data_IF_415411814412
#
_entry.id   IF_415411814412
#
_cell.length_a   1.000
_cell.length_b   1.000
_cell.length_c   1.000
_cell.angle_alpha   90.00
_cell.angle_beta   90.00
_cell.angle_gamma   90.00
#
_symmetry.space_group_name_H-M   'P 1'
#
loop_
_entity.id
_entity.type
_entity.pdbx_description
1 polymer ?
#
# COMPACT_ATOMS: atom_id res chain seq x y z
N UNK A 1 -19.02 -0.92 5.31
CA UNK A 1 -17.81 -0.68 5.59
C UNK A 1 -16.96 0.15 6.86
N UNK A 2 -16.18 0.17 7.51
CA UNK A 2 -15.35 1.25 8.32
C UNK A 2 -13.88 1.26 8.35
N UNK A 3 -13.75 2.41 7.96
CA UNK A 3 -12.26 2.66 7.20
C UNK A 3 -11.76 4.14 8.22
N UNK A 4 -10.49 4.00 8.02
CA UNK A 4 -10.05 4.92 8.58
C UNK A 4 -9.59 6.22 7.38
N UNK A 5 -10.44 6.09 6.49
CA UNK A 5 -10.07 7.47 5.59
C UNK A 5 -11.09 8.43 5.72
N UNK A 6 -10.56 9.53 5.08
CA UNK A 6 -11.20 10.88 5.56
C UNK A 6 -12.10 11.40 4.49
N UNK A 7 -12.96 11.76 4.41
CA UNK A 7 -13.91 12.45 3.61
C UNK A 7 -14.50 13.71 3.61
N UNK A 8 -14.20 14.73 2.86
CA UNK A 8 -14.95 15.95 2.96
C UNK A 8 -16.76 16.12 2.45
N UNK A 9 -17.64 16.27 2.72
CA UNK A 9 -19.04 16.37 1.81
C UNK A 9 -19.22 17.66 1.22
N UNK A 10 -19.27 17.34 0.19
CA UNK A 10 -19.65 18.80 -0.96
C UNK A 10 -20.80 19.20 -0.90
N UNK A 11 -21.95 18.48 -0.51
CA UNK A 11 -23.39 18.10 -1.00
C UNK A 11 -24.19 17.45 -0.47
N UNK A 12 -25.39 17.18 -0.04
CA UNK A 12 -25.99 16.55 0.06
C UNK A 12 -26.15 15.27 -0.61
N UNK A 13 -25.35 14.58 -1.67
CA UNK A 13 -25.02 13.77 -2.17
C UNK A 13 -23.87 12.82 -2.62
N UNK A 14 -22.89 14.17 -3.02
CA UNK A 14 -21.24 13.74 -3.41
C UNK A 14 -20.21 14.06 -2.19
N UNK A 15 -19.24 13.32 -1.84
CA UNK A 15 -18.12 12.97 -0.99
C UNK A 15 -17.02 13.50 -2.21
N UNK A 16 -16.03 14.02 -1.17
CA UNK A 16 -14.61 13.76 -2.11
C UNK A 16 -13.61 13.17 -0.72
N UNK A 17 -13.03 12.12 -1.45
CA UNK A 17 -12.23 11.62 -0.82
C UNK A 17 -10.91 11.08 -1.55
N UNK A 18 -9.99 10.80 -1.46
CA UNK A 18 -8.57 10.20 -1.71
C UNK A 18 -9.09 9.31 -3.34
N UNK A 19 -8.70 9.99 -4.72
CA UNK A 19 -9.48 9.08 -5.83
C UNK A 19 -8.78 8.09 -5.91
N UNK A 20 -7.25 7.29 -5.80
CA UNK A 20 -7.36 5.94 -5.67
C UNK A 20 -8.66 5.04 -4.68
N UNK A 21 -8.76 5.76 -3.46
CA UNK A 21 -9.92 4.85 -2.79
C UNK A 21 -11.45 5.08 -3.09
N UNK A 22 -11.67 6.26 -4.26
CA UNK A 22 -13.25 6.25 -4.94
C UNK A 22 -12.85 5.18 -5.78
N UNK A 23 -11.41 4.70 -6.54
CA UNK A 23 -11.69 3.48 -8.18
C UNK A 23 -11.79 2.47 -7.11
N UNK A 24 -11.23 2.35 -6.02
CA UNK A 24 -10.92 1.25 -5.20
C UNK A 24 -12.36 0.59 -4.38
N UNK A 25 -13.67 1.55 -4.45
CA UNK A 25 -14.77 1.17 -3.83
C UNK A 25 -15.37 1.01 -5.07
N UNK A 26 -15.71 1.67 -5.98
CA UNK A 26 -16.56 1.18 -7.41
C UNK A 26 -15.82 0.04 -7.75
N UNK A 27 -14.76 0.02 -7.90
CA UNK A 27 -14.48 -1.76 -8.73
C UNK A 27 -14.87 -2.87 -7.23
N UNK A 28 -14.44 -2.83 -5.95
CA UNK A 28 -15.27 -3.41 -5.06
C UNK A 28 -16.53 -3.62 -4.98
N UNK A 29 -17.71 -2.43 -5.49
CA UNK A 29 -19.12 -2.09 -5.40
C UNK A 29 -19.53 -3.08 -6.94
N UNK A 30 -18.65 -2.92 -8.06
CA UNK A 30 -19.17 -3.69 -9.33
C UNK A 30 -18.74 -4.98 -9.02
N UNK A 31 -17.69 -5.73 -8.48
CA UNK A 31 -17.67 -6.89 -8.66
C UNK A 31 -19.05 -7.76 -7.10
N UNK A 32 -19.38 -6.71 -6.17
CA UNK A 32 -20.28 -7.50 -5.63
C UNK A 32 -21.51 -7.01 -5.59
N UNK A 33 -21.93 -6.32 -6.54
CA UNK A 33 -23.20 -5.72 -6.95
C UNK A 33 -24.27 -6.99 -6.93
N UNK A 34 -24.66 -8.17 -7.65
CA UNK A 34 -24.40 -9.48 -7.66
C UNK A 34 -25.35 -9.64 -6.47
N UNK A 35 -24.43 -9.53 -5.41
CA UNK A 35 -25.28 -9.92 -3.64
C UNK A 35 -25.49 -8.39 -2.78
N UNK A 36 -25.17 -7.62 -2.79
CA UNK A 36 -25.07 -5.95 -2.38
C UNK A 36 -25.64 -5.13 -3.11
N UNK A 37 -26.93 -4.79 -2.56
CA UNK A 37 -27.44 -3.63 -3.22
C UNK A 37 -27.16 -2.61 -2.76
N UNK A 38 -26.47 -2.32 -2.13
CA UNK A 38 -26.20 -0.72 -1.14
C UNK A 38 -24.49 -1.41 -0.17
N UNK A 39 -23.86 0.03 -0.36
CA UNK A 39 -22.42 -0.34 0.10
C UNK A 39 -23.01 1.19 1.38
N UNK A 40 -22.30 0.95 2.37
CA UNK A 40 -22.67 2.05 3.74
C UNK A 40 -20.97 2.46 3.60
N UNK A 41 -20.03 2.93 3.90
CA UNK A 41 -18.69 3.53 4.23
C UNK A 41 -19.06 4.41 5.42
N UNK A 42 -18.71 4.07 7.04
CA UNK A 42 -18.49 4.94 7.72
C UNK A 42 -17.35 5.20 7.86
N UNK A 43 -16.81 6.57 7.92
CA UNK A 43 -15.41 6.97 8.37
C UNK A 43 -15.90 8.40 8.84
N UNK A 44 -14.22 8.81 9.51
CA UNK A 44 -14.14 10.36 9.96
C UNK A 44 -14.05 11.38 8.63
N UNK A 45 -14.73 12.33 9.22
CA UNK A 45 -14.59 13.31 8.37
C UNK A 45 -13.22 14.26 7.73
N UNK A 46 -13.31 15.07 6.79
CA UNK A 46 -12.02 15.90 6.49
C UNK A 46 -12.17 17.22 7.08
N UNK A 47 -11.82 18.11 7.13
CA UNK A 47 -11.86 19.47 7.72
C UNK A 47 -11.46 20.20 6.63
N UNK A 48 -12.37 21.62 5.95
CA UNK A 48 -12.32 22.49 5.17
C UNK A 48 -10.76 22.46 4.47
N UNK A 49 -9.91 23.33 5.40
CA UNK A 49 -8.88 23.22 4.98
C UNK A 49 -7.78 22.35 4.47
N UNK A 50 -8.40 21.09 5.19
CA UNK A 50 -7.62 19.58 4.59
C UNK A 50 -8.04 19.81 3.13
N UNK A 51 -8.92 19.60 3.01
CA UNK A 51 -10.11 19.43 1.82
C UNK A 51 -9.36 20.30 0.51
N UNK A 52 -9.00 21.68 1.11
CA UNK A 52 -8.76 22.97 0.46
C UNK A 52 -7.73 22.63 -0.16
N UNK A 53 -6.74 22.25 0.60
CA UNK A 53 -5.35 21.58 0.76
C UNK A 53 -4.94 20.77 -0.32
N UNK A 54 -5.67 19.57 -0.02
CA UNK A 54 -5.11 18.08 -1.28
C UNK A 54 -6.29 18.02 -2.24
N UNK A 55 -7.22 19.36 -2.54
CA UNK A 55 -8.22 18.74 -3.68
C UNK A 55 -7.70 18.23 -4.97
N UNK A 56 -6.46 18.46 -5.52
CA UNK A 56 -5.90 18.18 -6.67
C UNK A 56 -5.68 16.96 -6.95
N UNK A 57 -5.89 15.99 -5.22
CA UNK A 57 -5.23 14.13 -5.01
C UNK A 57 -6.78 13.75 -4.85
N UNK A 58 -7.94 14.93 -4.92
CA UNK A 58 -9.24 14.33 -4.00
C UNK A 58 -10.09 13.74 -5.13
N UNK A 59 -10.54 12.69 -5.33
CA UNK A 59 -12.03 12.59 -6.22
C UNK A 59 -13.28 12.26 -6.02
N UNK A 60 -14.25 12.22 -6.72
CA UNK A 60 -15.86 12.45 -5.99
C UNK A 60 -16.65 11.38 -6.04
N UNK A 61 -17.28 10.86 -5.31
CA UNK A 61 -18.27 9.75 -4.81
C UNK A 61 -19.77 10.64 -5.40
N UNK A 62 -20.66 10.19 -6.01
CA UNK A 62 -22.01 10.33 -5.93
C UNK A 62 -22.82 9.19 -5.33
N UNK A 63 -23.26 9.40 -3.85
CA UNK A 63 -24.34 8.29 -3.48
C UNK A 63 -25.06 7.39 -4.36
N UNK A 64 -26.02 7.84 -5.18
CA UNK A 64 -26.88 7.81 -5.92
C UNK A 64 -26.16 7.00 -6.79
N UNK A 65 -25.27 7.61 -7.91
CA UNK A 65 -24.78 6.95 -9.00
C UNK A 65 -23.94 5.88 -8.58
N UNK A 66 -22.99 6.02 -7.71
CA UNK A 66 -22.41 4.88 -6.91
C UNK A 66 -22.69 4.01 -6.20
N UNK A 67 -24.01 3.91 -5.80
CA UNK A 67 -24.60 3.23 -4.55
C UNK A 67 -23.88 3.01 -3.33
N UNK A 68 -23.17 4.60 -2.95
CA UNK A 68 -22.62 4.18 -1.38
C UNK A 68 -23.01 5.01 -0.75
N UNK A 69 -23.68 4.78 0.18
CA UNK A 69 -23.98 5.84 1.08
C UNK A 69 -22.79 6.29 2.34
N UNK A 70 -22.50 7.12 3.04
CA UNK A 70 -21.56 7.78 3.65
C UNK A 70 -22.12 8.07 4.72
N UNK A 71 -21.42 7.43 6.02
CA UNK A 71 -21.84 8.20 7.29
C UNK A 71 -20.28 8.59 8.01
N UNK A 72 -21.23 9.63 8.28
CA UNK A 72 -19.91 10.68 9.05
C UNK A 72 -19.81 9.43 10.88
N UNK A 73 -18.80 9.69 11.08
CA UNK A 73 -18.46 9.16 12.50
C UNK A 73 -18.02 10.35 13.28
N UNK A 74 -16.53 10.71 13.37
CA UNK A 74 -16.29 12.02 13.97
C UNK A 74 -14.88 12.61 12.77
N UNK A 75 -15.39 14.07 13.81
CA UNK A 75 -13.66 14.99 12.70
C UNK A 75 -12.47 13.96 12.81
N UNK A 76 -11.81 14.04 11.67
CA UNK A 76 -10.52 13.15 11.59
C UNK A 76 -9.34 14.38 12.59
N UNK A 77 -9.84 15.69 12.68
CA UNK A 77 -8.52 16.07 13.48
C UNK A 77 -8.97 15.99 14.46
N UNK A 78 -10.02 15.08 15.58
CA UNK A 78 -10.31 15.46 17.18
C UNK A 78 -9.24 14.71 17.86
N UNK A 79 -8.36 15.18 19.09
CA UNK A 79 -7.60 15.07 19.48
C UNK A 79 -8.28 14.19 20.47
N UNK A 80 -7.20 12.92 21.18
CA UNK A 80 -7.75 12.15 21.96
C UNK A 80 -8.52 12.03 22.71
N UNK A 81 -8.56 13.27 23.37
CA UNK A 81 -8.89 13.59 24.95
C UNK A 81 -10.48 13.78 24.27
N UNK A 82 -10.10 14.92 23.27
CA UNK A 82 -11.66 15.90 22.57
C UNK A 82 -12.71 14.04 21.99
N UNK A 83 -11.87 13.11 21.64
CA UNK A 83 -12.41 11.95 21.54
C UNK A 83 -13.30 11.35 22.09
N UNK A 84 -12.68 10.99 23.16
CA UNK A 84 -13.62 10.12 24.26
C UNK A 84 -14.46 10.53 24.96
N UNK A 85 -14.21 12.52 24.94
CA UNK A 85 -14.81 13.40 26.21
C UNK A 85 -16.21 13.35 25.34
N UNK A 86 -16.18 13.81 24.16
CA UNK A 86 -17.36 14.43 22.87
C UNK A 86 -17.63 13.62 21.77
N UNK A 87 -16.91 12.38 21.36
CA UNK A 87 -17.52 12.29 20.44
C UNK A 87 -17.49 10.66 20.58
N UNK A 88 -16.91 9.95 21.45
CA UNK A 88 -17.09 8.36 21.43
C UNK A 88 -18.41 7.87 21.90
N UNK A 89 -19.12 8.35 22.42
CA UNK A 89 -20.66 7.91 22.78
C UNK A 89 -21.53 8.26 21.36
N UNK A 90 -21.70 9.32 20.40
CA UNK A 90 -21.80 9.69 19.33
C UNK A 90 -21.68 8.14 18.49
N UNK A 91 -20.36 7.77 18.51
CA UNK A 91 -19.68 7.30 17.13
C UNK A 91 -19.80 5.93 17.56
N UNK A 92 -19.81 5.54 19.03
CA UNK A 92 -20.59 3.60 19.73
C UNK A 92 -21.66 3.73 19.08
N UNK A 93 -22.71 4.61 19.56
CA UNK A 93 -24.17 4.31 19.56
C UNK A 93 -24.25 4.32 17.65
N UNK A 94 -23.59 5.46 16.85
CA UNK A 94 -24.02 5.55 15.64
C UNK A 94 -23.60 3.97 14.87
N UNK A 95 -22.20 3.50 15.21
CA UNK A 95 -21.51 2.31 14.52
C UNK A 95 -22.63 1.13 14.89
N UNK A 96 -22.96 1.11 16.42
CA UNK A 96 -23.94 0.24 16.90
C UNK A 96 -24.96 -0.41 16.00
N UNK A 97 -25.20 0.93 15.95
CA UNK A 97 -27.11 1.10 14.71
C UNK A 97 -26.35 0.79 13.56
N UNK A 98 -24.94 0.93 12.84
CA UNK A 98 -25.10 1.00 11.17
C UNK A 98 -24.80 -0.95 11.04
N UNK A 99 -23.81 -1.37 11.92
CA UNK A 99 -23.60 -2.35 12.33
C UNK A 99 -24.72 -3.78 11.91
N UNK A 100 -25.77 -2.98 13.26
CA UNK A 100 -27.44 -4.28 13.12
C UNK A 100 -27.93 -3.71 12.05
N UNK A 101 -27.77 -2.91 11.10
CA UNK A 101 -28.45 -2.58 9.79
C UNK A 101 -27.90 -3.51 8.70
N UNK A 102 -26.61 -4.10 8.86
CA UNK A 102 -25.76 -4.25 8.08
C UNK A 102 -25.96 -6.01 7.72
N UNK A 103 -25.93 -6.54 6.49
CA UNK A 103 -25.81 -7.90 6.29
C UNK A 103 -24.23 -8.27 6.43
N UNK A 104 -23.52 -7.58 6.14
CA UNK A 104 -21.60 -7.86 6.27
C UNK A 104 -20.71 -6.31 6.42
N UNK A 105 -20.17 -6.86 7.58
CA UNK A 105 -19.21 -5.71 8.52
C UNK A 105 -17.59 -6.15 7.70
N UNK A 106 -17.59 -4.90 7.02
CA UNK A 106 -16.22 -5.08 6.60
C UNK A 106 -15.25 -3.87 7.41
N UNK A 107 -14.06 -4.41 8.02
CA UNK A 107 -13.62 -3.60 8.91
C UNK A 107 -12.24 -3.89 8.77
N UNK A 108 -10.99 -2.79 9.65
CA UNK A 108 -9.44 -3.27 9.81
C UNK A 108 -9.50 -3.66 11.35
N UNK A 109 -8.26 -3.67 11.66
CA UNK A 109 -7.65 -4.03 12.78
C UNK A 109 -7.35 -2.33 12.83
N UNK A 110 -7.32 -1.92 14.01
CA UNK A 110 -7.21 0.02 14.06
C UNK A 110 -5.99 0.14 14.24
N UNK A 111 -5.44 1.28 13.35
CA UNK A 111 -3.92 1.72 13.36
C UNK A 111 -3.84 2.67 14.57
N UNK A 112 -4.90 3.31 15.26
CA UNK A 112 -4.96 4.11 16.06
C UNK A 112 -5.62 3.21 17.82
N UNK A 113 -4.61 2.35 18.11
CA UNK A 113 -5.17 1.60 19.55
C UNK A 113 -5.84 2.92 20.37
N UNK A 114 -5.65 4.04 20.67
CA UNK A 114 -6.84 4.80 21.53
C UNK A 114 -8.12 5.24 20.81
N UNK A 115 -8.37 4.95 19.46
CA UNK A 115 -9.77 5.32 18.78
C UNK A 115 -9.90 3.70 18.03
N UNK A 116 -9.96 2.32 18.63
CA UNK A 116 -10.48 1.78 18.17
C UNK A 116 -11.72 1.41 17.07
N UNK A 117 -11.92 2.31 16.45
CA UNK A 117 -13.60 2.33 15.95
C UNK A 117 -13.73 1.07 15.13
N UNK A 118 -12.54 0.63 14.28
CA UNK A 118 -12.61 -0.46 12.96
C UNK A 118 -13.01 -1.79 13.76
N UNK A 119 -11.84 -1.87 15.03
CA UNK A 119 -12.15 -2.81 15.65
C UNK A 119 -13.52 -3.14 16.52
N UNK A 120 -13.52 -2.00 17.15
CA UNK A 120 -15.26 -2.01 17.42
C UNK A 120 -16.15 -2.47 16.84
N UNK A 121 -16.26 -1.87 14.97
CA UNK A 121 -16.70 -2.50 14.40
C UNK A 121 -17.09 -4.24 14.13
N UNK A 122 -15.87 -4.79 14.32
CA UNK A 122 -15.90 -6.18 14.02
C UNK A 122 -16.33 -6.72 15.56
N UNK A 123 -16.28 -5.80 16.65
CA UNK A 123 -16.73 -6.56 17.92
C UNK A 123 -18.24 -6.90 17.92
N UNK A 124 -18.78 -5.43 17.19
CA UNK A 124 -20.07 -5.01 17.50
C UNK A 124 -20.81 -6.33 16.49
N UNK A 125 -19.92 -6.51 15.24
CA UNK A 125 -20.64 -7.28 14.05
C UNK A 125 -20.54 -8.82 14.93
N UNK A 126 -19.67 -9.12 15.86
CA UNK A 126 -19.44 -10.39 16.23
C UNK A 126 -20.72 -10.47 17.71
N UNK A 127 -21.19 -9.33 18.03
CA UNK A 127 -22.04 -9.52 19.49
C UNK A 127 -23.06 -9.43 18.51
N UNK A 128 -23.42 -9.18 17.40
CA UNK A 128 -24.75 -9.10 16.88
C UNK A 128 -24.84 -10.06 15.85
N UNK A 129 -23.79 -11.40 15.37
CA UNK A 129 -24.16 -12.33 14.83
C UNK A 129 -23.69 -11.87 13.81
N UNK A 130 -23.20 -10.32 13.07
CA UNK A 130 -23.30 -10.20 11.83
C UNK A 130 -21.99 -10.91 11.24
N UNK A 131 -22.05 -11.66 9.70
CA UNK A 131 -20.77 -11.64 8.96
C UNK A 131 -20.27 -10.88 9.24
N UNK A 132 -18.58 -11.19 8.93
CA UNK A 132 -17.86 -9.93 8.91
C UNK A 132 -16.21 -10.42 8.30
N UNK A 133 -15.81 -9.70 8.08
CA UNK A 133 -14.41 -9.57 7.18
C UNK A 133 -13.38 -8.47 7.46
N UNK A 134 -12.18 -8.79 8.20
CA UNK A 134 -11.38 -8.26 8.53
C UNK A 134 -10.33 -7.71 7.59
N UNK A 135 -9.73 -6.78 7.00
CA UNK A 135 -8.96 -6.18 6.20
C UNK A 135 -7.48 -5.76 7.38
N UNK A 136 -6.16 -6.24 7.08
CA UNK A 136 -5.12 -5.47 7.53
C UNK A 136 -3.79 -5.43 6.23
N UNK A 137 -3.87 -3.72 6.05
CA UNK A 137 -3.07 -3.59 5.29
C UNK A 137 -1.74 -3.69 5.40
N UNK A 138 -0.89 -3.19 6.81
CA UNK A 138 0.18 -2.66 6.77
C UNK A 138 0.44 -3.91 8.42
N UNK A 139 1.42 -4.73 7.80
CA UNK A 139 2.38 -5.46 9.35
C UNK A 139 3.25 -4.16 10.01
N UNK A 140 3.07 -3.97 10.75
CA UNK A 140 3.60 -2.59 11.87
C UNK A 140 4.27 -3.76 13.39
N UNK A 141 4.32 -4.65 13.09
CA UNK A 141 5.65 -5.39 13.89
C UNK A 141 6.81 -4.97 13.51
N UNK A 142 7.72 -4.44 13.81
CA UNK A 142 9.07 -4.03 13.40
C UNK A 142 9.17 -2.45 13.68
N UNK A 143 7.78 -1.84 12.87
CA UNK A 143 8.14 -0.35 12.79
C UNK A 143 8.74 0.33 13.58
N UNK A 144 7.99 0.34 15.55
CA UNK A 144 8.85 0.89 16.38
C UNK A 144 10.50 0.88 16.56
N UNK A 145 10.61 -0.45 15.82
CA UNK A 145 12.36 -0.40 16.32
C UNK A 145 12.86 0.11 14.96
N UNK A 146 12.26 -0.08 13.87
CA UNK A 146 12.96 0.56 12.27
C UNK A 146 12.82 2.22 12.79
N UNK A 147 11.97 2.84 13.18
CA UNK A 147 12.07 4.14 13.41
C UNK A 147 13.00 4.45 14.69
N UNK A 148 13.17 3.44 15.31
CA UNK A 148 14.05 3.70 16.64
C UNK A 148 15.81 3.87 16.08
N UNK A 149 15.76 2.62 14.98
CA UNK A 149 17.68 2.83 14.35
C UNK A 149 17.64 4.12 13.67
N UNK A 150 16.63 4.17 12.80
CA UNK A 150 16.75 5.84 12.04
C UNK A 150 16.61 7.24 12.58
N UNK A 151 16.80 7.14 14.32
CA UNK A 151 16.35 8.23 14.96
C UNK A 151 15.03 8.58 14.95
N UNK A 152 14.22 8.47 14.38
CA UNK A 152 12.94 8.74 14.36
C UNK A 152 12.02 8.62 15.16
N UNK A 153 12.30 8.06 16.03
CA UNK A 153 11.43 7.54 17.18
C UNK A 153 12.36 7.71 18.42
N UNK A 154 11.80 8.12 19.73
CA UNK A 154 12.67 8.35 21.03
C UNK A 154 12.68 7.13 21.76
N UNK A 155 12.79 6.93 22.55
CA UNK A 155 13.27 6.06 23.30
C UNK A 155 12.48 5.64 24.73
N UNK A 156 11.45 6.63 25.08
CA UNK A 156 10.15 6.69 25.74
C UNK A 156 9.02 6.39 24.94
N UNK A 157 9.13 7.07 23.99
CA UNK A 157 7.96 6.22 22.61
C UNK A 157 8.64 4.85 21.98
N UNK A 158 9.31 4.49 21.84
CA UNK A 158 9.89 3.24 21.49
C UNK A 158 9.28 1.84 22.50
N UNK A 159 9.32 2.47 23.55
CA UNK A 159 9.56 1.51 25.14
C UNK A 159 7.77 1.40 25.41
N UNK A 160 6.71 2.38 25.33
CA UNK A 160 5.51 2.09 24.81
C UNK A 160 5.01 2.05 23.65
N UNK A 161 5.12 1.73 22.19
CA UNK A 161 5.25 1.19 21.80
C UNK A 161 5.01 -0.38 21.38
N UNK A 162 6.97 -0.60 22.22
CA UNK A 162 6.66 -2.13 22.26
C UNK A 162 5.98 -3.06 23.57
N UNK A 163 5.76 -2.21 24.81
CA UNK A 163 5.11 -2.68 25.93
C UNK A 163 3.74 -2.32 25.70
N UNK A 164 3.16 -1.72 24.60
CA UNK A 164 1.48 -1.05 24.65
C UNK A 164 0.76 -1.80 23.39
N UNK A 165 1.54 -0.68 22.45
CA UNK A 165 0.95 -0.84 21.36
C UNK A 165 0.70 -2.08 20.33
N UNK A 166 2.30 -2.89 20.55
CA UNK A 166 2.26 -3.85 19.84
C UNK A 166 1.32 -5.13 20.40
N UNK A 167 1.38 -5.47 21.41
CA UNK A 167 1.01 -6.23 22.20
C UNK A 167 -0.73 -6.05 21.70
N UNK A 168 -0.97 -4.62 22.26
CA UNK A 168 -2.98 -4.57 21.61
C UNK A 168 -2.93 -4.99 20.47
N UNK A 169 -2.10 -4.47 19.45
CA UNK A 169 -2.58 -4.67 18.07
C UNK A 169 -2.43 -5.99 17.83
N UNK A 170 -1.43 -6.94 18.29
CA UNK A 170 -1.78 -8.29 18.47
C UNK A 170 -2.91 -9.21 19.01
N UNK A 171 -3.02 -8.34 19.61
CA UNK A 171 -4.82 -9.06 20.70
C UNK A 171 -5.86 -8.93 19.55
N UNK A 172 -6.16 -7.77 18.90
CA UNK A 172 -7.06 -7.21 17.91
C UNK A 172 -6.93 -8.10 16.71
N UNK A 173 -5.82 -8.41 16.27
CA UNK A 173 -5.64 -9.38 14.97
C UNK A 173 -5.93 -10.96 15.65
N UNK A 174 -5.37 -11.56 16.90
CA UNK A 174 -6.11 -12.61 17.36
C UNK A 174 -7.30 -12.47 17.06
N UNK A 175 -8.54 -11.75 18.24
CA UNK A 175 -9.27 -11.82 17.94
C UNK A 175 -10.53 -11.56 16.76
N UNK A 176 -9.79 -11.00 15.73
CA UNK A 176 -10.31 -10.78 14.39
C UNK A 176 -10.18 -11.85 13.39
N UNK A 177 -9.12 -12.68 13.72
CA UNK A 177 -8.92 -13.79 13.09
C UNK A 177 -9.81 -14.90 13.60
N UNK A 178 -10.37 -14.86 14.45
CA UNK A 178 -11.18 -16.05 15.76
C UNK A 178 -12.77 -15.62 15.37
N UNK A 179 -13.09 -14.24 14.85
CA UNK A 179 -14.55 -13.98 15.12
C UNK A 179 -15.27 -13.61 13.62
N UNK A 180 -14.10 -13.15 12.94
CA UNK A 180 -13.84 -12.50 11.49
C UNK A 180 -14.24 -14.02 10.28
N UNK A 181 -15.29 -14.41 9.66
CA UNK A 181 -15.42 -15.10 8.62
C UNK A 181 -14.63 -15.25 7.69
N UNK A 182 -14.05 -14.29 7.34
CA UNK A 182 -12.74 -13.85 6.08
C UNK A 182 -11.55 -12.77 7.06
N UNK A 183 -10.47 -13.07 6.54
CA UNK A 183 -9.53 -12.49 6.90
C UNK A 183 -8.61 -12.15 6.16
N UNK A 184 -7.99 -10.83 5.49
CA UNK A 184 -7.26 -10.69 4.22
C UNK A 184 -6.06 -9.50 5.20
N UNK A 185 -4.83 -10.23 4.59
CA UNK A 185 -4.11 -10.16 5.24
C UNK A 185 -2.76 -9.30 4.33
N UNK A 186 -2.27 -8.24 3.73
CA UNK A 186 -1.34 -7.83 3.31
C UNK A 186 0.13 -8.18 3.79
N UNK A 187 1.04 -8.88 3.27
CA UNK A 187 2.39 -9.62 3.64
C UNK A 187 2.28 -11.15 4.26
N UNK A 188 3.43 -11.65 3.70
CA UNK A 188 3.36 -12.93 3.55
C UNK A 188 3.83 -13.63 5.01
N UNK A 189 4.66 -13.02 5.56
CA UNK A 189 4.54 -13.39 7.18
C UNK A 189 3.43 -13.21 8.41
N UNK A 190 2.78 -12.42 8.08
CA UNK A 190 1.37 -11.96 8.65
C UNK A 190 0.61 -13.42 7.98
N UNK A 191 0.13 -13.43 7.45
CA UNK A 191 -0.91 -14.79 6.81
C UNK A 191 -0.01 -16.26 7.37
N UNK A 192 1.53 -16.43 7.30
CA UNK A 192 1.98 -17.26 7.82
C UNK A 192 1.81 -17.74 9.60
N UNK A 193 2.11 -16.17 9.91
CA UNK A 193 1.99 -16.30 11.67
C UNK A 193 0.57 -16.88 11.71
N UNK A 194 -0.96 -16.61 11.23
CA UNK A 194 -1.68 -16.12 11.44
C UNK A 194 -2.67 -17.08 10.93
N UNK A 195 -2.59 -17.21 9.93
CA UNK A 195 -3.33 -18.25 8.91
C UNK A 195 -3.13 -19.72 9.00
N UNK A 196 -1.94 -20.31 9.68
CA UNK A 196 -1.42 -21.67 9.54
C UNK A 196 -2.94 -22.38 9.77
N UNK A 197 -3.33 -23.68 9.71
CA UNK A 197 -4.71 -24.18 9.97
C UNK A 197 -5.75 -23.13 9.84
N UNK A 198 -6.21 -22.03 9.23
CA UNK A 198 -7.16 -20.91 9.22
C UNK A 198 -7.51 -21.09 7.48
N UNK A 199 -8.27 -21.81 7.05
CA UNK A 199 -8.52 -21.37 5.73
C UNK A 199 -9.22 -19.97 5.44
N UNK A 200 -9.65 -19.72 6.27
CA UNK A 200 -10.29 -18.14 6.33
C UNK A 200 -9.32 -16.93 6.22
N UNK A 201 -7.93 -17.56 6.59
CA UNK A 201 -6.94 -16.20 6.65
C UNK A 201 -6.36 -16.08 5.46
N UNK A 202 -6.47 -15.12 4.12
CA UNK A 202 -5.94 -15.53 3.40
C UNK A 202 -4.78 -14.00 2.79
N UNK A 203 -3.85 -14.42 2.19
CA UNK A 203 -3.03 -13.15 1.49
C UNK A 203 -3.75 -12.60 1.08
N UNK A 204 -3.56 -11.31 0.16
CA UNK A 204 -4.11 -10.51 -0.73
C UNK A 204 -2.44 -9.46 -1.09
N UNK A 205 -2.78 -9.03 -2.10
CA UNK A 205 -1.75 -8.10 -2.54
C UNK A 205 -2.94 -7.02 -3.11
N UNK A 206 -2.16 -5.35 -2.92
CA UNK A 206 -3.46 -4.59 -3.87
C UNK A 206 -2.14 -3.88 -4.85
N UNK A 207 -2.81 -4.73 -6.03
CA UNK A 207 -2.54 -3.44 -7.29
C UNK A 207 -3.25 -2.36 -7.36
N UNK A 208 -2.57 -1.37 -7.74
CA UNK A 208 -3.25 -0.29 -8.67
C UNK A 208 -3.18 -0.27 -9.76
N UNK A 209 -2.48 -0.87 -10.50
CA UNK A 209 -2.43 -0.99 -11.99
C UNK A 209 -3.42 -2.08 -12.99
N UNK A 210 -3.96 -1.90 -13.90
CA UNK A 210 -5.28 -2.71 -14.62
C UNK A 210 -4.22 -3.27 -15.29
N UNK A 211 -5.15 -4.29 -16.52
CA UNK A 211 -4.55 -4.99 -18.04
C UNK A 211 -3.94 -4.29 -18.39
N UNK A 212 -4.61 -2.86 -18.85
CA UNK A 212 -4.54 -2.25 -19.71
C UNK A 212 -3.26 -1.15 -19.47
N UNK A 213 -2.83 -1.26 -18.42
CA UNK A 213 -1.24 -0.29 -18.01
C UNK A 213 -0.47 -1.71 -17.78
N UNK A 214 0.05 -2.79 -18.58
CA UNK A 214 0.90 -3.63 -18.41
C UNK A 214 1.80 -3.38 -20.11
N UNK A 215 3.07 -3.96 -19.85
CA UNK A 215 3.62 -3.68 -20.86
C UNK A 215 3.09 -4.44 -22.08
N UNK A 216 3.27 -4.01 -23.35
CA UNK A 216 2.76 -4.92 -24.47
C UNK A 216 4.31 -5.71 -24.76
N UNK A 217 3.61 -7.12 -25.49
CA UNK A 217 4.91 -7.61 -26.33
C UNK A 217 5.98 -7.27 -26.71
N UNK A 218 5.13 -6.17 -27.74
CA UNK A 218 6.42 -5.44 -28.71
C UNK A 218 7.38 -4.21 -27.35
N UNK A 219 6.92 -3.32 -26.54
CA UNK A 219 7.54 -2.72 -25.67
C UNK A 219 8.57 -3.49 -24.84
N UNK A 220 8.57 -5.17 -24.88
CA UNK A 220 9.14 -5.94 -23.70
C UNK A 220 10.62 -6.29 -24.59
N UNK A 221 10.61 -6.19 -26.11
CA UNK A 221 11.31 -7.07 -26.98
C UNK A 221 12.37 -5.25 -27.59
N UNK A 222 11.41 -4.44 -27.01
CA UNK A 222 12.18 -3.26 -27.10
C UNK A 222 12.92 -2.87 -25.83
N UNK A 223 12.61 -3.25 -24.80
CA UNK A 223 13.26 -2.99 -23.56
C UNK A 223 14.22 -4.34 -23.41
N UNK A 224 14.09 -5.41 -24.15
CA UNK A 224 15.24 -6.51 -24.04
C UNK A 224 16.33 -5.76 -25.04
N UNK A 225 16.40 -4.97 -25.96
CA UNK A 225 16.97 -4.69 -26.40
C UNK A 225 17.64 -3.56 -26.42
N UNK A 226 17.37 -2.39 -25.52
CA UNK A 226 17.82 -0.88 -24.58
C UNK A 226 18.83 -1.87 -23.65
N UNK A 227 18.25 -2.90 -23.10
CA UNK A 227 19.46 -3.35 -21.92
C UNK A 227 20.42 -3.97 -22.81
N UNK A 228 20.39 -4.62 -23.43
CA UNK A 228 21.66 -4.94 -24.20
C UNK A 228 22.60 -3.92 -24.82
N UNK A 229 22.20 -3.02 -24.87
CA UNK A 229 23.06 -1.61 -25.65
C UNK A 229 24.27 -1.22 -24.74
N UNK A 230 25.21 -1.17 -25.16
CA UNK A 230 25.99 -0.99 -24.16
C UNK A 230 26.83 0.69 -24.08
N UNK A 231 26.16 1.23 -25.05
CA UNK A 231 26.14 2.56 -25.22
C UNK A 231 25.00 3.37 -24.38
N UNK A 232 24.19 2.76 -24.15
CA UNK A 232 22.80 3.73 -23.38
C UNK A 232 23.15 3.85 -21.73
N UNK A 233 22.85 5.18 -20.93
CA UNK A 233 23.24 5.05 -19.59
C UNK A 233 22.28 4.35 -18.91
N UNK A 234 22.51 3.84 -17.73
CA UNK A 234 21.54 3.02 -16.42
C UNK A 234 20.64 4.31 -16.08
N UNK A 235 19.44 4.29 -16.76
CA UNK A 235 18.49 4.67 -16.70
C UNK A 235 17.66 4.30 -15.15
N UNK A 236 18.06 5.43 -13.83
CA UNK A 236 17.17 4.99 -12.26
C UNK A 236 16.51 5.59 -12.70
N UNK A 237 15.32 5.04 -11.59
CA UNK A 237 14.08 6.22 -11.15
C UNK A 237 13.66 5.40 -9.57
N UNK A 238 13.38 7.08 -9.39
CA UNK A 238 12.28 6.88 -8.14
C UNK A 238 11.09 7.36 -8.45
N UNK A 239 9.83 7.02 -7.93
CA UNK A 239 8.44 7.40 -8.04
C UNK A 239 8.05 7.69 -6.91
N UNK A 240 6.97 8.71 -6.48
CA UNK A 240 6.36 8.23 -5.19
C UNK A 240 6.44 10.20 -4.47
N UNK A 241 5.88 9.72 -3.08
CA UNK A 241 6.05 10.94 -2.31
C UNK A 241 7.23 11.05 -1.80
N UNK A 242 7.91 12.75 -1.77
CA UNK A 242 8.99 12.84 -1.67
C UNK A 242 9.23 12.79 0.39
N UNK A 243 8.65 12.03 1.15
CA UNK A 243 8.77 11.75 2.55
C UNK A 243 9.94 11.03 3.21
N UNK A 244 10.74 11.88 4.56
CA UNK A 244 11.79 10.63 4.86
C UNK A 244 11.63 9.17 5.24
N UNK A 245 10.62 8.71 5.10
CA UNK A 245 10.39 7.45 5.91
C UNK A 245 10.33 6.41 4.41
N UNK A 246 10.42 6.64 3.08
CA UNK A 246 10.45 6.81 1.74
C UNK A 246 12.14 6.69 1.09
N UNK A 247 12.90 7.47 2.21
CA UNK A 247 14.19 6.69 1.83
C UNK A 247 15.00 7.52 0.58
N UNK A 248 14.25 8.10 0.08
CA UNK A 248 14.70 8.59 -1.22
C UNK A 248 15.97 9.77 -1.13
N UNK A 249 16.42 9.77 -0.02
CA UNK A 249 17.63 10.31 -0.07
C UNK A 249 18.78 9.10 0.32
N UNK A 250 18.56 8.17 0.68
CA UNK A 250 19.07 7.24 0.49
C UNK A 250 19.56 6.17 -0.84
N UNK A 251 18.68 6.77 -1.60
CA UNK A 251 18.72 6.34 -3.18
C UNK A 251 19.74 7.03 -3.57
N UNK A 252 19.54 8.78 -3.10
CA UNK A 252 20.32 9.89 -4.18
C UNK A 252 21.98 9.55 -3.34
N UNK A 253 21.86 9.11 -2.15
CA UNK A 253 23.56 9.11 -1.41
C UNK A 253 24.43 7.98 -2.17
N UNK A 254 23.18 6.00 -2.46
CA UNK A 254 23.83 5.78 -3.63
C UNK A 254 24.20 5.80 -4.57
N UNK A 255 23.60 6.48 -5.43
CA UNK A 255 23.79 7.34 -6.72
C UNK A 255 25.10 7.85 -6.85
N UNK A 256 25.38 8.61 -5.63
CA UNK A 256 26.17 9.52 -5.51
C UNK A 256 27.70 8.61 -5.17
N UNK A 257 27.10 7.67 -4.41
CA UNK A 257 28.65 6.95 -4.00
C UNK A 257 28.57 6.23 -5.08
N UNK A 258 28.05 5.74 -5.85
CA UNK A 258 28.26 4.55 -6.74
C UNK A 258 29.13 5.49 -7.87
N UNK A 259 28.72 6.48 -8.27
CA UNK A 259 29.34 7.61 -9.50
C UNK A 259 31.02 7.93 -9.01
N UNK A 260 30.88 8.22 -7.35
CA UNK A 260 32.63 8.33 -7.08
C UNK A 260 33.06 7.00 -7.37
N UNK A 261 32.64 5.98 -7.07
CA UNK A 261 33.52 4.40 -7.50
C UNK A 261 33.49 4.05 -8.73
N UNK A 262 32.88 5.00 -9.53
CA UNK A 262 33.39 5.07 -11.30
C UNK A 262 32.52 4.49 -11.83
N UNK A 263 30.90 4.50 -11.59
CA UNK A 263 30.38 4.47 -12.25
C UNK A 263 29.48 5.69 -12.81
N UNK A 264 29.92 6.34 -13.97
CA UNK A 264 29.08 7.55 -14.20
C UNK A 264 28.31 7.61 -15.49
N UNK A 265 28.23 6.03 -15.66
CA UNK A 265 26.74 6.06 -16.88
C UNK A 265 25.63 5.78 -16.32
N UNK A 266 25.38 6.64 -15.44
CA UNK A 266 23.69 6.54 -14.50
C UNK A 266 23.57 7.73 -14.73
N UNK A 267 22.18 8.12 -14.88
CA UNK A 267 21.19 8.82 -14.42
C UNK A 267 19.97 8.03 -13.48
N UNK A 268 19.82 9.35 -13.11
CA UNK A 268 18.79 9.14 -11.72
C UNK A 268 17.29 10.18 -11.70
N UNK A 269 16.50 9.58 -12.20
CA UNK A 269 15.20 10.60 -12.17
C UNK A 269 14.63 10.37 -10.60
N UNK A 270 14.21 11.22 -10.27
CA UNK A 270 13.05 11.48 -8.50
C UNK A 270 12.04 12.11 -9.43
N UNK A 271 11.17 11.06 -9.54
CA UNK A 271 9.96 12.12 -10.23
C UNK A 271 8.71 11.53 -8.81
N UNK A 272 8.32 13.22 -8.50
CA UNK A 272 7.49 12.94 -7.14
C UNK A 272 7.89 14.68 -6.24
N UNK A 273 6.80 14.61 -5.49
CA UNK A 273 6.80 16.06 -4.33
C UNK A 273 6.76 15.69 -3.34
N UNK A 274 7.02 16.22 -2.16
CA UNK A 274 6.95 16.18 -0.86
C UNK A 274 7.87 17.23 0.66
N UNK A 275 7.77 17.27 1.59
CA UNK A 275 8.13 17.78 2.50
C UNK A 275 9.85 17.85 2.17
N UNK A 276 10.50 17.04 1.63
CA UNK A 276 11.76 16.12 1.62
C UNK A 276 12.10 17.19 -0.07
N UNK A 277 11.35 17.53 -0.69
CA UNK A 277 11.78 18.26 -2.47
C UNK A 277 12.82 19.22 -2.00
N UNK A 278 13.20 19.74 -1.43
CA UNK A 278 13.84 21.51 -1.73
C UNK A 278 15.33 20.51 -1.04
N UNK A 279 15.43 19.43 0.19
CA UNK A 279 16.13 19.14 0.69
C UNK A 279 17.34 18.21 -0.11
N UNK A 280 16.19 17.74 -0.84
CA UNK A 280 17.02 16.72 -1.69
C UNK A 280 17.40 16.83 -2.90
N UNK A 281 17.25 18.46 -3.30
CA UNK A 281 17.56 18.90 -4.91
C UNK A 281 18.87 20.11 -3.98
N UNK A 282 18.79 20.49 -3.22
CA UNK A 282 19.99 20.38 -2.33
C UNK A 282 21.11 19.72 -2.56
N UNK A 283 21.15 18.84 -1.80
CA UNK A 283 21.68 17.46 -1.83
C UNK A 283 22.02 17.66 -2.67
N UNK A 284 21.89 17.18 -4.29
CA UNK A 284 22.19 16.73 -5.61
C UNK A 284 23.26 18.00 -6.04
N UNK A 285 22.49 18.98 -6.14
CA UNK A 285 23.46 20.83 -6.22
C UNK A 285 24.85 20.10 -5.95
N UNK A 286 24.69 20.27 -4.31
CA UNK A 286 25.98 20.36 -3.30
C UNK A 286 27.23 19.15 -4.20
N UNK A 287 26.14 17.96 -4.34
CA UNK A 287 26.90 16.75 -5.03
C UNK A 287 27.83 17.03 -6.60
N UNK A 288 28.04 17.93 -7.01
CA UNK A 288 28.21 18.46 -8.35
C UNK A 288 28.07 17.69 -9.54
N UNK A 289 28.59 17.52 -10.09
CA UNK A 289 27.79 16.93 -11.92
C UNK A 289 28.57 15.89 -12.37
N UNK A 290 29.03 14.67 -11.18
CA UNK A 290 29.75 13.26 -11.63
C UNK A 290 28.12 12.42 -12.09
N UNK A 291 26.73 12.72 -11.85
CA UNK A 291 25.88 11.90 -12.65
C UNK A 291 25.01 13.25 -12.95
N UNK A 292 24.09 12.76 -13.47
CA UNK A 292 22.93 13.20 -14.03
C UNK A 292 21.22 13.05 -13.29
N UNK A 293 21.48 13.81 -12.36
CA UNK A 293 20.17 13.68 -11.79
C UNK A 293 18.99 14.68 -12.03
N UNK A 294 17.61 13.98 -12.26
CA UNK A 294 16.94 15.08 -13.07
C UNK A 294 15.49 14.87 -11.91
N UNK A 295 14.75 16.20 -11.74
CA UNK A 295 13.67 15.96 -10.80
C UNK A 295 12.54 16.20 -11.56
N UNK A 296 11.13 15.11 -11.55
CA UNK A 296 10.50 15.84 -12.33
C UNK A 296 9.08 15.65 -11.27
N UNK A 297 7.88 16.33 -12.37
CA UNK A 297 7.23 16.47 -11.55
C UNK A 297 6.00 15.61 -10.89
N UNK A 298 5.34 14.94 -10.08
CA UNK A 298 4.24 13.45 -10.30
C UNK A 298 3.28 13.77 -11.40
N UNK A 299 3.63 12.42 -11.80
CA UNK A 299 2.51 12.48 -12.81
C UNK A 299 1.03 11.88 -12.55
N UNK A 300 0.33 12.10 -12.86
CA UNK A 300 -1.30 11.34 -12.74
C UNK A 300 -1.42 10.06 -13.11
N UNK A 301 -2.02 9.29 -12.35
CA UNK A 301 -2.05 7.65 -12.67
C UNK A 301 -2.62 7.27 -13.66
N UNK A 302 -1.44 6.52 -14.63
CA UNK A 302 -2.50 6.10 -15.84
C UNK A 302 -1.63 5.97 -16.56
N UNK A 303 -1.68 6.01 -18.35
CA UNK A 303 -1.01 5.91 -19.01
C UNK A 303 0.29 6.83 -19.12
N UNK A 304 0.61 8.28 -18.71
CA UNK A 304 1.61 9.26 -18.97
C UNK A 304 2.25 8.27 -17.71
N UNK A 305 1.97 7.90 -16.81
CA UNK A 305 2.98 7.61 -15.58
C UNK A 305 4.16 6.34 -16.09
N UNK A 306 3.11 5.04 -16.88
CA UNK A 306 3.67 3.77 -17.14
C UNK A 306 4.54 4.38 -18.57
N UNK A 307 4.08 4.61 -19.27
CA UNK A 307 5.30 5.38 -20.29
C UNK A 307 6.37 6.02 -19.80
N UNK A 308 5.91 6.88 -18.55
CA UNK A 308 7.10 7.51 -17.81
C UNK A 308 8.02 6.37 -17.53
N UNK A 309 7.71 5.42 -16.68
CA UNK A 309 8.00 4.04 -15.64
C UNK A 309 8.99 3.51 -16.97
N UNK A 310 8.04 2.74 -17.98
CA UNK A 310 8.81 2.35 -19.08
C UNK A 310 10.06 2.99 -19.77
N UNK A 311 10.32 3.74 -19.63
CA UNK A 311 11.74 4.35 -20.46
C UNK A 311 12.85 3.98 -19.15
N UNK A 312 12.61 3.86 -18.09
CA UNK A 312 13.61 3.55 -16.87
C UNK A 312 14.25 2.15 -16.92
N UNK A 313 15.47 1.53 -16.44
CA UNK A 313 15.79 0.21 -16.34
C UNK A 313 15.81 -0.45 -15.32
N UNK A 314 15.86 0.62 -13.96
CA UNK A 314 15.26 -0.23 -12.71
C UNK A 314 14.26 1.03 -11.79
N UNK A 315 14.11 0.30 -11.07
CA UNK A 315 13.33 1.24 -9.74
C UNK A 315 14.28 1.23 -8.45
N UNK A 316 14.74 2.50 -7.98
CA UNK A 316 15.30 2.42 -6.30
C UNK A 316 14.20 2.77 -5.38
N UNK A 317 14.03 1.73 -4.44
CA UNK A 317 13.37 1.61 -3.16
C UNK A 317 14.11 1.55 -2.10
N UNK A 318 14.50 2.55 -1.46
CA UNK A 318 15.23 2.24 -0.04
C UNK A 318 14.22 2.83 1.09
N UNK A 319 13.22 2.15 1.52
CA UNK A 319 12.07 2.17 2.88
C UNK A 319 12.96 2.57 3.92
N UNK A 320 12.55 3.33 4.64
CA UNK A 320 13.41 3.57 6.55
C UNK A 320 12.57 2.78 6.97
N UNK A 321 11.14 2.43 7.01
CA UNK A 321 10.26 2.02 7.60
C UNK A 321 9.21 1.01 7.05
N UNK A 322 8.57 -0.29 7.32
CA UNK A 322 7.46 -0.71 6.48
C UNK A 322 6.86 0.06 6.00
N UNK A 323 6.64 -0.39 5.10
CA UNK A 323 5.57 0.16 4.08
C UNK A 323 5.05 -0.39 2.81
N UNK A 324 4.22 -0.53 2.43
CA UNK A 324 3.25 -1.52 0.92
C UNK A 324 3.67 -0.91 -0.26
N UNK A 325 4.84 -1.76 -0.96
CA UNK A 325 5.18 -1.35 -1.92
C UNK A 325 4.63 -1.18 -3.38
N UNK A 326 3.39 -0.24 -3.15
CA UNK A 326 2.60 -0.08 -4.48
C UNK A 326 3.68 0.56 -5.34
N UNK A 327 4.21 1.80 -5.35
CA UNK A 327 5.34 2.09 -6.63
C UNK A 327 6.00 0.53 -7.26
N UNK A 328 6.93 -0.06 -6.05
CA UNK A 328 7.20 -1.33 -6.91
C UNK A 328 6.24 -2.37 -7.65
N UNK A 329 5.07 -2.15 -7.91
CA UNK A 329 4.30 -3.13 -8.26
C UNK A 329 3.36 -2.81 -9.37
N UNK A 330 3.36 -1.30 -9.61
CA UNK A 330 3.45 0.41 -10.61
C UNK A 330 3.95 -0.04 -11.38
N UNK A 331 5.35 0.07 -10.79
CA UNK A 331 7.11 -0.16 -11.84
C UNK A 331 6.99 -1.99 -12.52
N UNK A 332 6.78 -2.77 -11.65
CA UNK A 332 6.68 -4.24 -12.50
C UNK A 332 5.28 -4.27 -13.67
N UNK A 333 4.67 -3.28 -13.54
CA UNK A 333 3.33 -3.53 -14.19
C UNK A 333 4.02 -3.09 -16.17
N UNK A 334 5.18 -1.75 -15.65
CA UNK A 334 5.75 -1.29 -16.35
C UNK A 334 6.93 -2.09 -17.27
N UNK A 335 6.94 -3.15 -16.23
CA UNK A 335 8.16 -4.01 -16.63
C UNK A 335 9.55 -4.14 -15.98
N UNK A 336 9.52 -2.93 -15.45
CA UNK A 336 10.60 -2.38 -14.50
C UNK A 336 11.06 -3.34 -13.16
N UNK A 337 12.26 -3.92 -13.26
CA UNK A 337 12.62 -4.44 -11.96
C UNK A 337 13.40 -3.42 -11.05
N UNK A 338 13.16 -3.71 -9.57
CA UNK A 338 12.90 -3.35 -8.38
C UNK A 338 14.63 -3.63 -7.64
N UNK A 339 15.04 -2.59 -7.39
CA UNK A 339 16.41 -2.53 -6.43
C UNK A 339 15.87 -2.08 -4.64
N UNK A 340 16.04 -2.85 -4.11
CA UNK A 340 15.56 -2.03 -2.81
C UNK A 340 16.08 -2.63 -1.45
N UNK A 341 15.51 -1.91 -0.38
CA UNK A 341 16.46 -2.40 0.93
C UNK A 341 15.54 -3.68 1.60
N UNK A 342 16.04 -4.56 2.08
CA UNK A 342 15.61 -5.69 2.66
C UNK A 342 14.27 -5.55 3.83
N UNK A 343 13.58 -5.06 3.46
CA UNK A 343 12.11 -4.95 3.90
C UNK A 343 11.16 -6.08 4.29
N UNK A 344 10.38 -6.55 5.06
CA UNK A 344 9.77 -7.38 5.41
C UNK A 344 8.73 -7.46 3.90
N UNK A 345 7.97 -6.26 3.17
CA UNK A 345 7.39 -6.35 2.09
C UNK A 345 7.80 -6.44 1.06
N UNK A 346 9.43 -6.01 0.58
CA UNK A 346 10.27 -5.72 -0.27
C UNK A 346 10.95 -7.60 -0.37
N UNK A 347 10.76 -8.02 0.86
CA UNK A 347 11.62 -9.79 0.96
C UNK A 347 10.31 -10.49 0.39
N UNK A 348 9.13 -10.06 0.65
CA UNK A 348 8.41 -11.10 0.38
C UNK A 348 8.15 -11.03 -1.34
N UNK A 349 8.34 -9.45 -1.95
CA UNK A 349 8.42 -9.29 -3.23
C UNK A 349 9.24 -10.00 -3.65
N UNK A 350 10.04 -9.94 -3.00
CA UNK A 350 11.51 -10.62 -4.35
C UNK A 350 11.06 -12.43 -4.51
N UNK A 351 9.80 -12.81 -3.73
CA UNK A 351 9.96 -14.25 -4.14
C UNK A 351 9.50 -14.02 -5.69
N UNK A 352 9.07 -12.92 -6.45
CA UNK A 352 8.75 -12.74 -7.97
C UNK A 352 9.69 -12.70 -8.87
N UNK A 353 10.79 -12.46 -8.40
CA UNK A 353 12.08 -12.58 -9.38
C UNK A 353 12.15 -11.72 -9.80
N UNK A 354 11.71 -10.31 -9.36
CA UNK A 354 12.01 -9.16 -9.79
C UNK A 354 12.78 -8.14 -9.07
N UNK A 355 12.55 -8.33 -8.33
CA UNK A 355 13.21 -7.42 -6.49
C UNK A 355 15.05 -7.97 -6.33
N UNK A 356 15.46 -7.45 -6.81
CA UNK A 356 16.88 -7.74 -5.94
C UNK A 356 17.08 -6.82 -4.60
N UNK A 357 17.39 -7.36 -3.78
CA UNK A 357 17.58 -7.11 -2.44
C UNK A 357 19.18 -6.91 -1.87
N UNK A 358 19.14 -5.59 -1.06
CA UNK A 358 20.31 -5.26 -0.49
C UNK A 358 20.03 -5.23 0.89
N UNK A 359 20.76 -5.24 2.23
CA UNK A 359 20.83 -5.25 3.29
C UNK A 359 19.95 -3.89 3.69
N UNK A 360 19.16 -4.15 4.64
CA UNK A 360 18.42 -2.68 5.03
C UNK A 360 19.27 -2.30 7.04
N UNK A 361 19.50 -1.15 7.06
CA UNK A 361 19.63 0.37 5.52
C UNK A 361 21.24 0.46 5.18
N UNK A 362 21.58 -0.06 4.22
CA UNK A 362 22.67 0.09 4.01
C UNK A 362 22.63 0.83 2.39
N UNK A 363 23.47 2.35 2.24
CA UNK A 363 23.48 2.87 1.58
C UNK A 363 25.03 2.47 0.51
N UNK A 364 25.61 1.88 1.28
CA UNK A 364 26.58 1.04 0.48
C UNK A 364 26.47 0.18 -0.44
N UNK A 365 25.87 -0.69 0.18
CA UNK A 365 24.98 -2.26 -0.50
C UNK A 365 24.45 -1.74 -1.61
N UNK A 366 23.79 -0.54 -1.44
CA UNK A 366 22.91 -0.21 -2.71
C UNK A 366 23.59 0.39 -3.72
N UNK A 367 24.68 1.18 -3.55
CA UNK A 367 26.21 1.99 -4.56
C UNK A 367 26.60 0.86 -4.99
N UNK A 368 26.76 -0.20 -4.49
CA UNK A 368 27.68 -1.33 -5.05
C UNK A 368 26.67 -2.44 -6.07
N UNK A 369 25.00 -1.97 -5.37
CA UNK A 369 24.61 -3.04 -6.56
C UNK A 369 24.14 -1.86 -7.99
N UNK A 370 24.09 -0.73 -7.82
CA UNK A 370 24.27 0.11 -8.86
C UNK A 370 24.94 0.06 -9.55
N UNK A 371 26.33 -0.12 -9.24
CA UNK A 371 27.71 0.07 -9.92
C UNK A 371 28.00 -1.34 -10.59
N UNK A 372 27.52 -2.53 -10.19
CA UNK A 372 26.88 -3.99 -10.60
C UNK A 372 26.34 -3.86 -11.98
N UNK A 373 25.42 -3.10 -11.75
CA UNK A 373 24.43 -3.02 -13.24
C UNK A 373 24.83 -1.82 -14.01
N UNK A 374 24.82 -0.95 -14.02
CA UNK A 374 25.76 -0.01 -14.33
C UNK A 374 26.82 -1.26 -15.95
N UNK A 375 28.08 -1.96 -14.98
CA UNK A 375 28.82 -2.49 -15.29
C UNK A 375 28.34 -3.67 -16.49
N UNK A 376 27.21 -3.89 -16.15
CA UNK A 376 26.35 -5.22 -17.09
C UNK A 376 25.30 -4.69 -17.15
N UNK A 377 24.18 -4.08 -18.09
CA UNK A 377 22.66 -3.63 -17.82
C UNK A 377 22.44 -5.39 -18.14
N UNK A 378 22.72 -5.75 -19.06
CA UNK A 378 21.77 -7.36 -19.24
C UNK A 378 21.93 -8.48 -18.35
N UNK A 379 22.04 -8.17 -16.87
CA UNK A 379 21.63 -8.37 -15.70
C UNK A 379 20.36 -8.09 -15.52
N UNK A 380 20.09 -7.33 -15.70
CA UNK A 380 18.72 -6.53 -15.45
C UNK A 380 17.58 -7.27 -16.57
N UNK A 381 17.83 -8.31 -17.21
CA UNK A 381 16.51 -8.91 -18.47
C UNK A 381 16.16 -9.92 -17.86
N UNK A 382 16.75 -10.72 -17.01
CA UNK A 382 15.73 -11.71 -16.01
C UNK A 382 15.27 -10.72 -15.40
N UNK A 383 15.68 -10.43 -14.64
CA UNK A 383 14.23 -9.40 -13.54
C UNK A 383 13.47 -8.64 -14.39
N UNK A 384 13.59 -7.94 -15.22
CA UNK A 384 12.54 -7.26 -16.26
C UNK A 384 11.33 -8.13 -16.64
N UNK A 385 12.03 -9.31 -17.08
CA UNK A 385 11.01 -10.37 -17.60
C UNK A 385 10.03 -10.94 -16.46
N UNK A 386 10.75 -10.92 -15.27
CA UNK A 386 9.83 -11.84 -13.82
C UNK A 386 8.94 -10.75 -13.57
N UNK A 387 9.02 -9.37 -13.22
CA UNK A 387 8.62 -7.68 -13.54
C UNK A 387 7.28 -7.92 -14.31
N UNK A 388 7.38 -8.67 -15.09
CA UNK A 388 6.40 -8.28 -15.93
C UNK A 388 5.39 -9.78 -16.25
N UNK A 389 5.67 -10.82 -15.68
CA UNK A 389 5.59 -11.98 -15.57
C UNK A 389 4.24 -11.86 -14.56
N UNK A 390 5.23 -11.56 -13.52
CA UNK A 390 4.40 -11.08 -11.80
C UNK A 390 3.28 -10.07 -12.23
N UNK A 391 3.41 -8.75 -12.80
CA UNK A 391 2.56 -7.88 -12.91
C UNK A 391 1.11 -8.55 -13.99
N UNK A 392 1.33 -9.39 -14.78
CA UNK A 392 0.16 -10.17 -15.54
C UNK A 392 -0.73 -10.85 -14.75
N UNK A 393 0.27 -11.37 -13.69
CA UNK A 393 -0.74 -12.20 -13.10
C UNK A 393 -0.88 -11.82 -11.53
N UNK A 394 -1.26 -10.21 -11.62
CA UNK A 394 -1.16 -9.44 -10.54
C UNK A 394 -2.00 -8.42 -10.27
N UNK A 395 -2.69 -8.30 -11.78
CA UNK A 395 -3.39 -7.19 -11.80
C UNK A 395 -4.81 -6.82 -10.90
N UNK A 396 -5.22 -5.04 -10.74
CA UNK A 396 -6.26 -4.77 -9.89
C UNK A 396 -7.45 -5.86 -9.85
N UNK A 397 -7.95 -6.05 -11.17
CA UNK A 397 -9.16 -7.03 -11.56
C UNK A 397 -8.92 -8.47 -10.95
N UNK A 398 -7.57 -8.91 -11.05
CA UNK A 398 -7.78 -10.60 -10.77
C UNK A 398 -8.05 -10.39 -9.04
N UNK A 399 -7.24 -9.24 -8.83
CA UNK A 399 -7.31 -9.45 -7.05
C UNK A 399 -8.37 -8.72 -6.34
N UNK A 400 -9.72 -8.23 -7.54
CA UNK A 400 -10.80 -7.23 -6.85
C UNK A 400 -11.90 -9.05 -7.27
N UNK A 401 -11.55 -9.31 -8.36
CA UNK A 401 -12.96 -10.76 -8.37
C UNK A 401 -12.40 -11.93 -7.38
N UNK A 402 -10.41 -11.99 -7.48
CA UNK A 402 -10.23 -12.92 -6.05
C UNK A 402 -11.29 -12.77 -4.72
N UNK A 403 -11.40 -11.12 -4.30
CA UNK A 403 -11.40 -10.96 -3.28
C UNK A 403 -13.19 -10.67 -2.96
N UNK A 404 -13.78 -10.50 -4.41
CA UNK A 404 -15.02 -10.85 -3.92
C UNK A 404 -15.81 -11.95 -3.96
N UNK A 405 -14.76 -12.99 -5.07
CA UNK A 405 -15.19 -14.65 -4.64
C UNK A 405 -15.29 -15.19 -3.23
N UNK A 406 -14.05 -14.56 -2.44
CA UNK A 406 -13.89 -15.06 -1.13
C UNK A 406 -15.17 -14.84 0.18
N UNK A 407 -15.46 -13.23 -0.41
CA UNK A 407 -16.74 -12.43 0.24
C UNK A 407 -17.98 -13.23 0.06
N UNK A 408 -17.78 -13.61 -1.39
CA UNK A 408 -19.46 -14.30 -1.54
C UNK A 408 -19.85 -15.56 -1.30
N UNK A 409 -18.51 -16.31 -1.26
CA UNK A 409 -18.10 -17.65 -0.20
C UNK A 409 -18.89 -17.73 1.17
N UNK A 410 -19.02 -16.69 1.88
CA UNK A 410 -18.99 -16.30 2.89
C UNK A 410 -20.69 -16.64 2.62
N UNK A 411 -21.22 -16.19 2.11
CA UNK A 411 -22.61 -16.51 1.92
C UNK A 411 -23.17 -17.71 1.04
N UNK A 412 -22.71 -18.54 0.43
CA UNK A 412 -22.81 -19.83 0.05
C UNK A 412 -23.37 -20.71 0.93
N UNK A 413 -24.30 -21.34 0.82
CA UNK A 413 -24.71 -22.99 1.79
C UNK A 413 -23.29 -23.83 1.48
N UNK A 414 -22.86 -23.50 2.87
CA UNK A 414 -21.48 -24.62 3.25
C UNK A 414 -22.55 -26.10 2.69
N UNK A 415 -21.82 -26.64 1.82
CA UNK A 415 -22.27 -28.03 1.53
C UNK A 415 -21.83 -28.85 2.91
N UNK A 416 -23.04 -29.39 3.45
CA UNK A 416 -22.80 -29.78 4.52
C UNK A 416 -21.79 -31.02 4.49
N UNK A 417 -20.77 -30.83 5.64
CA UNK A 417 -20.05 -31.48 6.04
C UNK A 417 -21.03 -32.58 7.10
N UNK A 418 -22.11 -33.17 6.45
CA UNK A 418 -22.94 -33.84 8.05
C UNK A 418 -23.46 -34.67 7.39
N UNK A 419 -22.34 -35.84 6.97
CA UNK A 419 -22.78 -37.24 6.79
C UNK A 419 -21.91 -38.19 7.04
N UNK A 420 -20.39 -38.30 7.33
CA UNK A 420 -19.72 -39.01 7.59
C UNK A 420 -19.00 -39.30 9.58
N UNK A 421 -19.90 -38.86 10.68
CA UNK A 421 -19.85 -39.08 11.78
C UNK A 421 -20.17 -39.63 12.19
N UNK A 422 -21.77 -40.35 11.80
CA UNK A 422 -22.45 -41.02 12.49
C UNK A 422 -22.64 -42.35 11.63
N UNK A 423 -21.32 -43.13 11.39
CA UNK A 423 -21.29 -44.52 11.27
C UNK A 423 -20.11 -45.18 12.14
#
# INVERSE_FOLDING_TARGET
>A
MVVPVRFHRLDARRVALESAFCLHLRCLRAELGTRFTRVTVAAPTMAPADYLRDQAHLGTLDQDLDGIRWVALQPGAAGRIAFWLRHAPGVVRRLWREVRAADFVHAGTSHDVYRPIEFLALLFARLQARRSQCVVDIDLRGEARMRRQTGSLGLRSYVLCRALYEPLRGIQLRLAVRWCGLVLLKGRRLCADYGRGRPHVKYILEAAFSSEHLLTPAAERQRASELADPERDLELIYFGRLVAYKGVECCLAAVLAAARGGATRVRFTILGVGPESARLQELARAAGSAVRIDFEPPLPFGPQLFARLARAHLLLAAPLSEDTPRSALDAMAAGLPVLAFATEYYTSLAESGAVELVPWPSVEALAERIAWFEADKRRLAPLARAATLFARANTQEHWMRRRARWTLALFEPQPALLAEVRR
#
